data_IF_719509677604
#
_entry.id   IF_719509677604
#
_cell.length_a   1.000
_cell.length_b   1.000
_cell.length_c   1.000
_cell.angle_alpha   90.00
_cell.angle_beta   90.00
_cell.angle_gamma   90.00
#
_symmetry.space_group_name_H-M   'P 1'
#
loop_
_entity.id
_entity.type
_entity.pdbx_description
1 polymer ?
#
# COMPACT_ATOMS: atom_id res chain seq x y z
N UNK A 1 -19.65 -11.41 -17.27
CA UNK A 1 -21.05 -11.65 -17.99
C UNK A 1 -21.24 -13.43 -18.02
N UNK A 2 -20.75 -14.20 -18.10
CA UNK A 2 -20.65 -15.34 -18.06
C UNK A 2 -20.76 -15.96 -16.83
N UNK A 3 -20.20 -15.28 -15.74
CA UNK A 3 -20.45 -15.84 -13.83
C UNK A 3 -21.46 -15.63 -13.51
N UNK A 4 -22.63 -14.11 -14.47
CA UNK A 4 -23.47 -13.88 -13.73
C UNK A 4 -24.70 -14.46 -14.26
N UNK A 5 -24.86 -15.13 -15.70
CA UNK A 5 -25.28 -15.98 -16.29
C UNK A 5 -25.54 -17.20 -15.05
N UNK A 6 -24.12 -17.80 -15.16
CA UNK A 6 -24.14 -19.32 -13.78
C UNK A 6 -24.83 -19.03 -12.99
N UNK A 7 -24.35 -17.72 -11.95
CA UNK A 7 -25.08 -17.67 -10.79
C UNK A 7 -27.11 -17.44 -10.73
N UNK A 8 -26.97 -16.94 -12.38
CA UNK A 8 -28.42 -16.75 -12.34
C UNK A 8 -29.28 -18.09 -12.77
N UNK A 9 -28.65 -18.75 -13.48
CA UNK A 9 -29.27 -20.24 -13.74
C UNK A 9 -28.85 -21.17 -12.28
N UNK A 10 -28.34 -21.11 -11.80
CA UNK A 10 -28.25 -21.95 -10.45
C UNK A 10 -29.37 -21.31 -9.41
N UNK A 11 -29.77 -20.23 -9.35
CA UNK A 11 -30.60 -19.61 -8.99
C UNK A 11 -31.85 -20.01 -8.74
N UNK A 12 -32.44 -19.74 -10.68
CA UNK A 12 -33.15 -20.42 -11.16
C UNK A 12 -33.51 -21.84 -10.91
N UNK A 13 -32.59 -22.40 -10.75
CA UNK A 13 -32.53 -24.38 -10.32
C UNK A 13 -33.26 -24.28 -9.12
N UNK A 14 -33.26 -23.46 -8.03
CA UNK A 14 -33.45 -23.24 -6.54
C UNK A 14 -32.61 -23.00 -5.54
N UNK A 15 -31.55 -23.04 -6.41
CA UNK A 15 -30.25 -22.76 -5.14
C UNK A 15 -30.82 -21.55 -4.71
N UNK A 16 -29.94 -21.59 -3.54
CA UNK A 16 -29.34 -20.09 -2.51
C UNK A 16 -28.65 -18.97 -3.70
N UNK A 17 -29.03 -17.73 -3.30
CA UNK A 17 -28.34 -16.57 -4.07
C UNK A 17 -26.64 -16.62 -3.76
N UNK A 18 -26.60 -16.30 -2.26
CA UNK A 18 -25.40 -17.15 -1.92
C UNK A 18 -24.82 -18.09 -1.87
N UNK A 19 -25.20 -19.20 -1.97
CA UNK A 19 -25.00 -20.50 -2.68
C UNK A 19 -24.29 -20.31 -3.89
N UNK A 20 -25.19 -19.69 -4.42
CA UNK A 20 -24.79 -19.74 -5.77
C UNK A 20 -23.53 -18.75 -6.54
N UNK A 21 -23.15 -17.96 -5.74
CA UNK A 21 -22.19 -17.00 -5.63
C UNK A 21 -20.74 -17.57 -5.17
N UNK A 22 -21.06 -18.60 -4.13
CA UNK A 22 -19.97 -19.38 -3.64
C UNK A 22 -19.14 -20.10 -4.43
N UNK A 23 -19.81 -20.61 -5.69
CA UNK A 23 -19.20 -21.22 -6.50
C UNK A 23 -18.00 -20.93 -7.08
N UNK A 24 -18.36 -19.08 -7.19
CA UNK A 24 -17.47 -18.54 -7.93
C UNK A 24 -16.39 -17.60 -6.98
N UNK A 25 -15.72 -17.86 -5.49
CA UNK A 25 -15.13 -17.39 -4.71
C UNK A 25 -14.10 -16.42 -5.13
N UNK A 26 -13.22 -16.67 -6.68
CA UNK A 26 -11.98 -15.80 -7.10
C UNK A 26 -12.91 -14.53 -7.03
N UNK A 27 -14.02 -14.21 -7.62
CA UNK A 27 -14.83 -13.17 -8.11
C UNK A 27 -15.59 -12.65 -6.83
N UNK A 28 -16.46 -12.85 -5.80
CA UNK A 28 -17.28 -12.92 -4.99
C UNK A 28 -16.15 -13.59 -3.48
N UNK A 29 -15.75 -12.38 -3.24
CA UNK A 29 -15.28 -13.28 -1.67
C UNK A 29 -15.98 -13.52 -0.80
N UNK A 30 -15.27 -13.93 0.44
CA UNK A 30 -16.24 -15.00 1.61
C UNK A 30 -17.18 -13.43 2.34
N UNK A 31 -16.73 -11.95 2.55
CA UNK A 31 -17.72 -10.71 2.40
C UNK A 31 -18.49 -10.60 2.05
N UNK A 32 -18.69 -11.16 0.71
CA UNK A 32 -19.83 -10.90 -0.15
C UNK A 32 -20.94 -11.99 -0.01
N UNK A 33 -20.51 -13.08 0.11
CA UNK A 33 -21.18 -14.55 0.01
C UNK A 33 -22.18 -14.29 1.52
N UNK A 34 -21.04 -14.12 2.76
CA UNK A 34 -21.89 -13.93 4.07
C UNK A 34 -22.78 -12.37 4.34
N UNK A 35 -22.58 -11.59 3.48
CA UNK A 35 -23.67 -10.36 3.75
C UNK A 35 -24.52 -10.87 2.87
N UNK A 36 -24.91 -11.23 1.72
CA UNK A 36 -25.80 -12.13 0.64
C UNK A 36 -27.05 -12.81 1.76
N UNK A 37 -25.69 -13.98 2.25
CA UNK A 37 -26.30 -14.65 3.16
C UNK A 37 -27.34 -14.54 3.98
N UNK A 38 -26.79 -13.72 4.83
CA UNK A 38 -27.63 -13.12 6.01
C UNK A 38 -28.74 -11.59 5.27
N UNK A 39 -28.50 -11.13 4.44
CA UNK A 39 -30.05 -10.75 3.59
C UNK A 39 -31.00 -11.59 3.29
N UNK A 40 -30.74 -12.97 2.50
CA UNK A 40 -31.21 -13.95 2.31
C UNK A 40 -32.30 -14.09 3.31
N UNK A 41 -31.17 -14.73 4.11
CA UNK A 41 -31.97 -15.18 5.88
C UNK A 41 -32.66 -14.36 6.46
N UNK A 42 -32.67 -13.30 5.99
CA UNK A 42 -33.57 -11.92 6.56
C UNK A 42 -34.68 -11.29 6.21
N UNK A 43 -34.85 -11.77 4.62
CA UNK A 43 -35.34 -11.03 3.67
C UNK A 43 -34.98 -9.71 3.24
N UNK A 44 -33.88 -8.69 3.67
CA UNK A 44 -33.53 -7.68 3.95
C UNK A 44 -32.27 -7.55 2.44
N UNK A 45 -32.25 -8.53 1.26
CA UNK A 45 -31.29 -8.19 0.59
C UNK A 45 -30.97 -7.23 -0.34
N UNK A 46 -32.32 -6.39 -0.35
CA UNK A 46 -32.19 -5.08 -0.99
C UNK A 46 -31.50 -4.04 -0.79
N UNK A 47 -31.16 -4.02 1.14
CA UNK A 47 -30.32 -3.18 2.38
C UNK A 47 -29.12 -3.66 2.20
N UNK A 48 -28.84 -5.06 2.10
CA UNK A 48 -27.51 -5.47 2.26
C UNK A 48 -26.97 -5.70 0.66
N UNK A 49 -27.66 -5.61 -0.25
CA UNK A 49 -26.82 -4.99 -1.59
C UNK A 49 -26.74 -3.84 -1.33
N UNK A 50 -27.30 -2.84 -1.29
CA UNK A 50 -26.76 -1.07 -1.67
C UNK A 50 -25.53 -1.17 -0.26
N UNK A 51 -25.76 -1.62 0.91
CA UNK A 51 -24.55 -1.63 1.79
C UNK A 51 -23.47 -2.73 1.02
N UNK A 52 -22.91 -3.67 0.03
CA UNK A 52 -22.04 -4.23 -0.24
C UNK A 52 -21.69 -3.56 -1.44
N UNK A 53 -22.45 -2.50 -1.97
CA UNK A 53 -22.14 -1.10 -2.92
C UNK A 53 -21.62 -0.44 -2.52
N UNK A 54 -22.26 0.43 -1.57
CA UNK A 54 -21.34 1.36 -0.69
C UNK A 54 -20.10 0.98 -0.01
N UNK A 55 -19.82 -0.06 0.19
CA UNK A 55 -18.30 -0.74 0.83
C UNK A 55 -17.59 -1.07 -0.29
N UNK A 56 -17.97 -1.66 -1.63
CA UNK A 56 -17.19 -1.30 -2.43
C UNK A 56 -16.60 0.31 -2.59
N UNK A 57 -17.68 0.53 -3.05
CA UNK A 57 -17.38 2.20 -3.55
C UNK A 57 -16.19 2.77 -2.45
N UNK A 58 -16.72 2.50 -1.32
CA UNK A 58 -15.68 3.34 -0.61
C UNK A 58 -14.27 2.47 -0.52
N UNK A 59 -14.07 1.44 -0.51
CA UNK A 59 -12.59 0.99 -0.83
C UNK A 59 -11.90 1.25 -2.54
N UNK A 60 -12.68 1.18 -3.34
CA UNK A 60 -12.47 1.57 -4.20
C UNK A 60 -11.53 2.96 -4.91
N UNK A 61 -12.45 4.08 -4.21
CA UNK A 61 -12.74 5.96 -3.39
C UNK A 61 -10.99 5.50 -3.04
N UNK A 62 -10.99 5.03 -1.71
CA UNK A 62 -9.33 5.15 -0.88
C UNK A 62 -8.50 4.74 -2.01
N UNK A 63 -8.81 3.53 -2.58
CA UNK A 63 -7.87 2.81 -3.51
C UNK A 63 -7.23 3.47 -4.98
N UNK A 64 -8.18 4.52 -5.59
CA UNK A 64 -8.55 5.52 -6.13
C UNK A 64 -7.54 6.93 -5.92
N UNK A 65 -7.88 7.52 -4.70
CA UNK A 65 -7.29 8.43 -3.91
C UNK A 65 -6.09 8.46 -4.31
N UNK A 66 -5.35 7.23 -2.92
CA UNK A 66 -3.96 7.32 -2.95
C UNK A 66 -3.41 6.99 -3.82
N UNK A 67 -3.76 6.25 -5.26
CA UNK A 67 -3.25 6.16 -6.40
C UNK A 67 -2.85 7.15 -7.09
N UNK A 68 -3.91 7.87 -7.09
CA UNK A 68 -3.85 9.38 -7.69
C UNK A 68 -2.91 10.38 -7.32
N UNK A 69 -2.79 10.46 -5.98
CA UNK A 69 -2.26 11.02 -5.50
C UNK A 69 -0.18 10.41 -5.41
N UNK A 70 0.10 9.40 -6.27
CA UNK A 70 1.52 8.57 -6.27
C UNK A 70 1.67 8.87 -7.83
N UNK A 71 0.43 9.90 -8.41
CA UNK A 71 0.92 9.56 -10.13
C UNK A 71 2.11 10.75 -10.48
N UNK A 72 1.70 11.78 -9.85
CA UNK A 72 2.68 12.86 -10.17
C UNK A 72 4.01 12.70 -9.08
N UNK A 73 4.38 12.20 -8.49
CA UNK A 73 5.57 11.63 -7.66
C UNK A 73 6.13 10.50 -8.79
N UNK A 74 5.63 9.68 -9.30
CA UNK A 74 6.01 8.96 -10.40
C UNK A 74 6.53 9.33 -11.74
N UNK A 75 5.39 10.40 -12.18
CA UNK A 75 5.83 11.07 -13.48
C UNK A 75 7.06 11.67 -13.37
N UNK A 76 7.64 12.27 -12.09
CA UNK A 76 8.74 13.73 -11.84
C UNK A 76 10.06 12.56 -11.86
N UNK A 77 9.90 11.46 -10.84
CA UNK A 77 11.07 10.04 -10.97
C UNK A 77 11.37 9.70 -12.58
N UNK A 78 10.38 9.44 -13.76
CA UNK A 78 10.66 8.99 -14.39
C UNK A 78 10.99 10.18 -15.18
N UNK A 79 10.26 10.99 -15.43
CA UNK A 79 11.45 12.55 -16.44
C UNK A 79 12.41 12.69 -16.04
N UNK A 80 12.40 13.05 -14.49
CA UNK A 80 14.26 12.44 -14.11
C UNK A 80 15.04 11.63 -14.06
N UNK A 81 14.67 10.47 -14.56
CA UNK A 81 15.64 9.27 -14.84
C UNK A 81 15.90 9.69 -16.08
N UNK A 82 15.30 10.00 -17.24
CA UNK A 82 15.45 10.24 -18.29
C UNK A 82 16.28 11.13 -18.73
N UNK A 83 16.46 12.30 -18.14
CA UNK A 83 17.35 13.52 -18.13
C UNK A 83 18.60 13.03 -17.40
N UNK A 84 18.42 12.38 -16.14
CA UNK A 84 20.00 11.77 -15.98
C UNK A 84 20.59 11.01 -17.15
N UNK A 85 20.12 10.27 -17.50
CA UNK A 85 20.62 8.47 -18.15
C UNK A 85 21.07 10.16 -19.81
N UNK A 86 19.75 10.53 -20.06
CA UNK A 86 20.73 11.79 -21.35
C UNK A 86 21.61 12.62 -21.06
N UNK A 87 22.05 12.96 -19.66
CA UNK A 87 22.88 13.68 -19.74
C UNK A 87 23.99 12.92 -19.23
N UNK A 88 23.91 12.14 -18.85
CA UNK A 88 25.35 10.53 -18.53
C UNK A 88 25.37 10.29 -20.00
N UNK A 89 24.61 9.39 -20.62
CA UNK A 89 24.86 8.94 -21.90
C UNK A 89 25.31 9.81 -23.08
N UNK A 90 24.73 10.98 -23.25
CA UNK A 90 25.00 12.14 -24.29
C UNK A 90 26.14 12.94 -24.34
N UNK A 91 26.31 13.68 -23.04
CA UNK A 91 26.63 14.78 -22.84
C UNK A 91 28.04 14.94 -22.24
N UNK A 92 28.14 13.60 -21.00
CA UNK A 92 29.30 12.99 -20.46
C UNK A 92 30.34 12.70 -21.65
N UNK A 93 30.22 11.67 -22.23
CA UNK A 93 30.89 10.93 -23.41
C UNK A 93 31.73 12.02 -24.32
N UNK A 94 30.90 13.24 -24.53
CA UNK A 94 31.17 14.32 -25.18
C UNK A 94 32.33 14.77 -25.03
N UNK A 95 32.23 15.22 -23.24
CA UNK A 95 33.15 16.01 -22.98
C UNK A 95 34.68 14.92 -22.46
N UNK A 96 34.23 13.85 -22.44
CA UNK A 96 35.56 12.77 -21.84
C UNK A 96 37.08 12.97 -23.24
N UNK A 97 35.89 12.62 -24.44
CA UNK A 97 36.59 12.72 -25.46
C UNK A 97 37.43 14.12 -25.58
N UNK A 98 37.26 15.17 -25.69
CA UNK A 98 37.13 16.54 -25.79
C UNK A 98 38.86 16.66 -24.80
N UNK A 99 38.91 15.64 -23.83
CA UNK A 99 39.88 15.77 -22.69
C UNK A 99 41.26 14.94 -23.14
N UNK A 100 40.49 13.46 -23.37
CA UNK A 100 41.31 12.42 -24.00
C UNK A 100 42.57 13.32 -24.91
N UNK A 101 42.19 13.97 -25.86
CA UNK A 101 42.33 14.53 -26.90
C UNK A 101 43.51 15.34 -26.91
N UNK A 102 43.70 15.82 -25.59
CA UNK A 102 44.29 17.01 -24.51
C UNK A 102 45.81 15.93 -23.41
N UNK A 103 45.59 14.99 -23.46
CA UNK A 103 46.72 14.12 -22.72
C UNK A 103 46.37 14.77 -21.08
N UNK A 104 45.42 14.94 -20.80
CA UNK A 104 45.56 15.79 -19.24
C UNK A 104 44.94 15.26 -18.50
N UNK A 105 45.16 15.20 -17.25
CA UNK A 105 44.84 14.16 -15.91
C UNK A 105 43.56 15.07 -15.28
N UNK A 106 41.84 14.39 -15.63
CA UNK A 106 40.94 14.68 -15.03
C UNK A 106 40.99 14.62 -13.69
N UNK A 107 39.85 15.53 -13.35
CA UNK A 107 40.10 15.95 -11.85
C UNK A 107 39.13 14.80 -11.42
N UNK A 108 38.97 14.62 -10.03
CA UNK A 108 38.62 13.45 -9.24
C UNK A 108 36.98 13.39 -9.22
N UNK A 109 36.27 14.66 -9.07
CA UNK A 109 34.88 14.20 -9.43
C UNK A 109 34.52 14.09 -11.07
N UNK A 110 35.09 14.05 -12.13
CA UNK A 110 35.08 14.06 -12.99
C UNK A 110 35.27 12.49 -13.45
N UNK A 111 36.32 11.85 -12.71
CA UNK A 111 36.53 10.40 -12.95
C UNK A 111 35.22 9.83 -11.86
N UNK A 112 35.11 10.19 -10.77
CA UNK A 112 33.68 9.35 -10.09
C UNK A 112 32.46 9.64 -11.16
N UNK A 113 32.01 10.69 -11.87
CA UNK A 113 30.97 10.75 -12.53
C UNK A 113 30.94 9.53 -13.84
N UNK A 114 32.66 10.02 -14.44
CA UNK A 114 32.40 8.47 -15.66
C UNK A 114 32.67 7.34 -14.78
N UNK A 115 33.33 6.48 -13.81
CA UNK A 115 32.97 5.28 -13.35
C UNK A 115 31.65 5.46 -12.54
N UNK A 116 30.70 5.87 -12.72
CA UNK A 116 29.36 5.64 -12.50
C UNK A 116 28.60 5.70 -14.00
N UNK A 117 28.79 6.75 -14.73
CA UNK A 117 28.44 6.70 -16.12
C UNK A 117 28.69 5.28 -17.00
N UNK A 118 29.89 4.64 -17.05
CA UNK A 118 30.13 3.82 -17.48
C UNK A 118 29.55 2.26 -16.84
N UNK A 119 29.21 1.79 -15.43
CA UNK A 119 29.00 1.01 -14.55
C UNK A 119 27.24 1.13 -15.13
N UNK A 120 26.68 2.57 -14.63
CA UNK A 120 25.02 2.44 -15.37
C UNK A 120 24.97 2.28 -16.92
N UNK A 121 26.22 2.29 -17.95
CA UNK A 121 25.84 1.82 -19.28
C UNK A 121 26.12 0.40 -19.23
N UNK A 122 27.23 0.11 -18.81
CA UNK A 122 27.47 -1.57 -18.64
C UNK A 122 26.67 -2.37 -17.85
N UNK A 123 25.82 -1.70 -17.25
CA UNK A 123 25.33 -2.50 -16.17
C UNK A 123 24.38 -2.99 -15.52
N UNK A 124 23.54 -1.58 -16.61
CA UNK A 124 22.05 -1.54 -15.97
C UNK A 124 21.30 -2.34 -16.37
N UNK A 125 21.24 -3.59 -16.85
CA UNK A 125 20.93 -5.31 -17.02
C UNK A 125 20.82 -5.89 -15.84
N UNK A 126 22.12 -5.90 -14.86
CA UNK A 126 22.40 -6.00 -13.88
C UNK A 126 21.42 -6.07 -12.34
N UNK A 127 21.18 -4.15 -12.40
CA UNK A 127 20.70 -3.57 -11.65
C UNK A 127 19.28 -4.07 -11.69
N UNK A 128 18.68 -4.45 -12.77
CA UNK A 128 17.48 -5.50 -13.43
C UNK A 128 17.01 -6.25 -12.81
N UNK A 129 18.10 -7.46 -12.73
CA UNK A 129 18.30 -8.32 -12.66
C UNK A 129 18.13 -8.44 -10.98
N UNK A 130 18.55 -8.05 -10.53
CA UNK A 130 18.76 -7.67 -8.77
C UNK A 130 17.61 -7.19 -8.24
N UNK A 131 17.30 -6.53 -8.78
CA UNK A 131 15.65 -5.77 -8.86
C UNK A 131 14.59 -6.84 -8.91
N UNK A 132 14.48 -7.98 -9.80
CA UNK A 132 14.04 -8.93 -10.30
C UNK A 132 14.00 -10.57 -8.77
N UNK A 133 15.28 -10.51 -8.84
CA UNK A 133 15.64 -11.69 -7.47
C UNK A 133 14.92 -10.76 -6.72
N UNK A 134 15.46 -9.63 -6.23
CA UNK A 134 15.09 -9.47 -4.52
C UNK A 134 13.37 -9.19 -4.57
N UNK A 135 12.91 -8.70 -5.31
CA UNK A 135 11.13 -8.91 -5.23
C UNK A 135 11.03 -10.14 -5.45
N UNK A 136 11.25 -10.99 -6.04
CA UNK A 136 11.33 -12.97 -6.23
C UNK A 136 11.58 -13.24 -4.90
N UNK A 137 12.35 -13.10 -4.19
CA UNK A 137 12.91 -13.43 -2.93
C UNK A 137 11.88 -12.90 -1.47
N UNK A 138 11.80 -11.24 -1.80
CA UNK A 138 10.70 -10.64 -0.85
C UNK A 138 9.43 -10.96 -0.55
N UNK A 139 8.59 -11.60 -2.00
CA UNK A 139 7.99 -12.24 -2.54
C UNK A 139 7.37 -13.74 -2.10
N UNK A 140 8.23 -14.39 -2.22
CA UNK A 140 8.79 -15.51 -1.78
C UNK A 140 8.26 -15.95 -0.03
N UNK A 141 9.47 -14.79 0.58
CA UNK A 141 9.36 -15.19 1.87
C UNK A 141 8.28 -14.48 2.15
N UNK A 142 7.12 -13.66 1.82
CA UNK A 142 6.27 -12.66 2.11
C UNK A 142 4.97 -14.66 2.17
N UNK A 143 4.98 -15.86 1.25
CA UNK A 143 4.23 -16.68 1.24
C UNK A 143 4.24 -17.63 2.41
N UNK A 144 5.48 -17.45 3.23
CA UNK A 144 5.47 -18.09 4.34
C UNK A 144 4.74 -17.77 5.81
N UNK A 145 4.13 -18.15 6.35
CA UNK A 145 3.26 -17.75 7.52
C UNK A 145 4.71 -16.74 8.19
N UNK A 146 6.09 -17.37 8.67
CA UNK A 146 6.49 -16.69 9.83
C UNK A 146 7.34 -15.75 9.16
N UNK A 147 7.53 -15.72 7.50
CA UNK A 147 8.09 -14.32 6.60
C UNK A 147 6.93 -13.19 6.97
N UNK A 148 5.47 -13.80 6.29
CA UNK A 148 4.45 -13.02 6.36
C UNK A 148 4.59 -11.87 7.56
N UNK A 149 3.97 -12.85 8.50
CA UNK A 149 3.99 -12.30 10.28
C UNK A 149 5.11 -11.26 10.29
N UNK A 150 6.96 -11.68 10.37
CA UNK A 150 7.74 -10.77 10.45
C UNK A 150 8.01 -9.79 9.36
N UNK A 151 7.38 -9.82 7.68
CA UNK A 151 7.22 -8.89 7.19
C UNK A 151 6.22 -7.83 7.81
N UNK A 152 5.45 -8.00 8.06
CA UNK A 152 4.08 -7.62 8.50
C UNK A 152 4.68 -6.17 9.66
N UNK A 153 5.25 -7.17 10.82
CA UNK A 153 5.81 -6.80 12.08
C UNK A 153 6.76 -5.62 11.73
N UNK A 154 8.00 -5.81 10.53
CA UNK A 154 8.60 -4.61 10.31
C UNK A 154 8.11 -3.57 9.75
N UNK A 155 7.65 -4.11 8.93
CA UNK A 155 6.12 -2.85 7.80
C UNK A 155 5.67 -1.68 8.89
N UNK A 156 5.05 -2.21 10.03
CA UNK A 156 4.69 -1.62 11.19
C UNK A 156 5.61 -0.93 11.88
N UNK A 157 6.64 -1.27 11.95
CA UNK A 157 7.72 -0.44 12.78
C UNK A 157 8.20 0.57 11.99
N UNK A 158 8.64 0.50 10.48
CA UNK A 158 9.06 1.66 10.34
C UNK A 158 8.32 3.01 9.88
N UNK A 159 9.30 3.98 10.11
CA UNK A 159 9.05 5.39 10.57
C UNK A 159 8.27 5.87 9.46
N UNK A 160 7.41 6.88 9.53
CA UNK A 160 6.63 7.46 8.48
C UNK A 160 5.48 6.46 8.00
N UNK A 161 6.22 5.37 6.70
CA UNK A 161 5.20 4.08 6.49
C UNK A 161 4.93 3.52 7.40
N UNK A 162 5.01 2.51 8.50
CA UNK A 162 4.55 1.96 9.40
C UNK A 162 3.18 2.84 10.28
N UNK A 163 3.09 4.14 10.27
CA UNK A 163 1.61 4.69 10.55
C UNK A 163 0.87 4.80 9.90
N UNK A 164 1.11 4.64 8.07
CA UNK A 164 0.26 4.78 7.45
C UNK A 164 -0.55 3.30 7.35
N UNK A 165 0.58 2.60 7.24
CA UNK A 165 0.44 0.87 7.10
C UNK A 165 -0.61 0.50 7.91
N UNK A 166 -0.67 0.86 9.44
CA UNK A 166 -1.46 0.81 10.76
C UNK A 166 -2.77 1.34 10.59
N UNK A 167 -2.73 1.96 10.10
CA UNK A 167 -4.01 3.78 9.61
C UNK A 167 -4.57 2.66 8.68
N UNK A 168 -4.11 2.32 7.44
CA UNK A 168 -4.97 1.31 6.43
C UNK A 168 -5.69 0.39 7.11
N UNK A 169 -4.31 -0.76 7.49
CA UNK A 169 -5.27 -1.70 8.46
C UNK A 169 -6.37 -1.56 9.60
N UNK A 170 -6.54 -0.48 10.14
CA UNK A 170 -7.55 -0.24 11.08
C UNK A 170 -9.24 0.35 10.49
N UNK A 171 -8.68 1.52 9.72
CA UNK A 171 -9.84 1.52 8.72
C UNK A 171 -10.19 0.36 7.66
N UNK A 172 -9.54 -0.72 7.34
CA UNK A 172 -10.34 -1.98 7.35
C UNK A 172 -11.18 -2.58 7.92
N UNK A 173 -10.54 -2.78 8.88
CA UNK A 173 -10.82 -3.75 10.10
C UNK A 173 -12.45 -3.29 10.47
N UNK A 174 -12.41 -1.90 10.48
CA UNK A 174 -13.33 -0.66 11.51
C UNK A 174 -14.93 -0.42 10.15
N UNK A 175 -14.17 -0.41 9.17
CA UNK A 175 -15.43 -0.69 7.76
C UNK A 175 -15.61 -2.06 7.70
N UNK A 176 -14.95 -2.99 7.63
CA UNK A 176 -16.10 -4.28 7.40
C UNK A 176 -16.69 -4.30 8.44
N UNK A 177 -15.77 -4.70 10.00
CA UNK A 177 -16.64 -5.04 11.40
C UNK A 177 -17.96 -4.12 11.01
N UNK A 178 -17.86 -3.03 11.13
CA UNK A 178 -19.16 -2.03 11.09
C UNK A 178 -19.80 -2.81 9.63
N UNK A 179 -20.08 -2.62 8.97
CA UNK A 179 -20.62 -2.58 7.72
C UNK A 179 -21.03 -4.43 8.07
N UNK A 180 -20.74 -5.34 8.05
CA UNK A 180 -21.05 -7.02 8.34
C UNK A 180 -21.85 -6.80 9.82
N UNK A 181 -21.56 -5.96 10.83
CA UNK A 181 -22.79 -6.04 11.76
C UNK A 181 -24.22 -4.71 11.48
N UNK A 182 -23.80 -3.94 10.99
CA UNK A 182 -24.90 -3.46 10.28
C UNK A 182 -25.96 -3.70 9.46
N UNK A 183 -25.28 -4.46 8.98
CA UNK A 183 -26.15 -5.95 7.72
C UNK A 183 -26.35 -7.27 8.58
N UNK A 184 -26.53 -7.27 10.24
CA UNK A 184 -27.16 -8.16 10.64
C UNK A 184 -26.40 -9.45 10.78
N UNK A 185 -25.03 -9.68 10.24
CA UNK A 185 -24.06 -10.42 10.34
C UNK A 185 -23.59 -11.16 11.83
N UNK A 186 -23.73 -11.68 12.42
CA UNK A 186 -23.14 -12.52 14.13
C UNK A 186 -21.85 -11.84 14.07
N UNK A 187 -21.67 -11.11 15.09
CA UNK A 187 -19.97 -10.77 15.64
C UNK A 187 -18.96 -11.03 15.42
N UNK A 188 -19.11 -12.99 15.61
CA UNK A 188 -17.91 -13.59 15.74
C UNK A 188 -17.83 -13.99 14.38
N UNK A 189 -19.04 -14.25 13.68
CA UNK A 189 -18.40 -14.47 11.66
C UNK A 189 -18.28 -13.35 11.39
N UNK A 190 -18.84 -11.90 11.59
CA UNK A 190 -17.85 -11.19 11.08
C UNK A 190 -16.44 -10.46 11.41
N UNK A 191 -15.91 -10.99 12.89
CA UNK A 191 -14.71 -11.26 12.95
C UNK A 191 -13.96 -11.86 12.39
N UNK A 192 -14.53 -13.23 12.03
CA UNK A 192 -13.57 -13.79 11.28
C UNK A 192 -13.43 -13.66 9.35
N UNK A 193 -14.69 -13.18 9.17
CA UNK A 193 -14.28 -12.25 7.47
C UNK A 193 -13.27 -11.05 7.86
N UNK A 194 -13.62 -10.21 8.98
CA UNK A 194 -12.55 -8.96 9.28
C UNK A 194 -11.29 -9.77 8.67
N UNK A 195 -11.07 -10.80 9.76
CA UNK A 195 -9.68 -11.57 10.18
C UNK A 195 -8.94 -11.74 8.76
N UNK A 196 -9.68 -11.95 7.38
CA UNK A 196 -9.14 -12.29 6.25
C UNK A 196 -8.85 -11.45 5.09
N UNK A 197 -9.67 -9.91 5.76
CA UNK A 197 -9.81 -8.55 4.77
C UNK A 197 -8.64 -7.32 5.46
N UNK A 198 -8.79 -7.61 6.37
CA UNK A 198 -6.89 -6.82 7.09
C UNK A 198 -5.80 -7.00 6.58
N UNK A 199 -5.34 -7.86 5.89
CA UNK A 199 -4.06 -7.81 5.14
C UNK A 199 -2.76 -7.87 6.19
N UNK A 200 -2.83 -8.09 6.58
CA UNK A 200 -1.63 -8.10 7.94
C UNK A 200 -1.83 -9.10 9.16
N UNK A 201 -0.98 -9.71 9.21
CA UNK A 201 -0.84 -10.86 9.97
C UNK A 201 -0.62 -10.94 11.21
N UNK A 202 -0.16 -9.45 12.13
CA UNK A 202 -0.06 -9.12 12.96
C UNK A 202 -1.66 -9.29 13.87
N UNK A 203 -2.27 -8.03 13.36
CA UNK A 203 -3.85 -8.00 13.25
C UNK A 203 -4.39 -9.21 12.99
N UNK A 204 -4.41 -9.69 11.86
CA UNK A 204 -4.88 -11.12 11.62
C UNK A 204 -4.98 -12.16 12.99
N UNK A 205 -3.74 -12.42 13.51
CA UNK A 205 -3.23 -12.91 14.94
C UNK A 205 -4.17 -12.59 15.87
N UNK A 206 -3.85 -11.23 16.26
CA UNK A 206 -4.61 -10.18 17.22
C UNK A 206 -6.17 -10.37 16.97
N UNK A 207 -6.92 -10.28 15.92
CA UNK A 207 -8.21 -10.54 15.90
C UNK A 207 -8.71 -12.46 16.18
N UNK A 208 -7.89 -13.11 15.63
CA UNK A 208 -8.06 -14.77 16.06
C UNK A 208 -8.39 -14.95 17.77
N UNK A 209 -7.03 -14.13 18.58
CA UNK A 209 -7.12 -14.57 19.90
C UNK A 209 -8.26 -13.73 20.16
N UNK A 210 -8.40 -12.69 19.88
CA UNK A 210 -9.89 -11.60 20.14
C UNK A 210 -11.20 -12.85 19.87
N UNK A 211 -11.33 -13.10 18.97
CA UNK A 211 -12.43 -14.24 18.58
C UNK A 211 -12.31 -15.49 20.07
N UNK A 212 -11.71 -15.78 20.38
CA UNK A 212 -11.58 -16.72 21.49
C UNK A 212 -12.22 -16.34 22.78
N UNK A 213 -11.62 -15.49 22.89
CA UNK A 213 -12.56 -14.61 24.33
C UNK A 213 -13.73 -14.09 24.62
N UNK A 214 -14.00 -13.55 23.27
CA UNK A 214 -15.33 -13.22 23.05
C UNK A 214 -16.00 -14.05 22.79
N UNK A 215 -15.84 -15.68 22.71
CA UNK A 215 -16.81 -16.70 22.95
C UNK A 215 -17.17 -17.03 23.82
N UNK A 216 -15.93 -16.63 24.81
CA UNK A 216 -16.04 -17.06 26.18
C UNK A 216 -17.01 -16.05 27.10
N UNK A 217 -17.40 -14.67 26.21
CA UNK A 217 -18.22 -13.91 27.00
C UNK A 217 -17.26 -12.42 27.19
N UNK A 218 -16.22 -12.32 27.19
CA UNK A 218 -14.98 -11.53 26.94
C UNK A 218 -15.83 -10.07 26.34
N UNK A 219 -15.83 -9.12 26.62
CA UNK A 219 -15.87 -7.81 25.41
C UNK A 219 -14.97 -7.30 24.18
N UNK A 220 -15.53 -7.22 23.21
CA UNK A 220 -14.35 -7.21 21.97
C UNK A 220 -13.22 -6.69 22.32
N UNK A 221 -13.39 -4.96 22.57
CA UNK A 221 -12.47 -4.22 23.04
C UNK A 221 -11.36 -4.88 24.13
N UNK A 222 -11.94 -5.58 24.92
CA UNK A 222 -10.89 -6.12 26.08
C UNK A 222 -9.71 -6.72 25.21
N UNK A 223 -9.61 -7.90 24.82
CA UNK A 223 -8.54 -8.86 24.17
C UNK A 223 -7.47 -7.82 23.16
N UNK A 224 -8.49 -6.81 22.25
CA UNK A 224 -8.14 -6.06 21.34
C UNK A 224 -6.74 -4.72 21.70
N UNK A 225 -7.39 -4.55 23.21
CA UNK A 225 -6.64 -3.53 23.99
C UNK A 225 -5.53 -4.03 24.47
N UNK A 226 -5.60 -5.72 24.81
CA UNK A 226 -4.42 -6.45 25.44
C UNK A 226 -3.08 -6.72 24.43
N UNK A 227 -3.37 -6.53 23.39
CA UNK A 227 -2.28 -7.12 22.14
C UNK A 227 -1.94 -6.14 21.98
N UNK A 228 -2.30 -4.29 22.06
CA UNK A 228 -1.27 -3.08 21.47
C UNK A 228 -1.19 -2.85 20.56
N UNK A 229 -1.60 -3.59 19.34
CA UNK A 229 -1.45 -3.58 17.68
C UNK A 229 -2.46 -2.37 17.51
N UNK A 230 -3.76 -2.37 18.45
CA UNK A 230 -4.76 -1.52 17.79
C UNK A 230 -4.45 0.25 18.26
N UNK A 231 -5.11 1.33 17.91
CA UNK A 231 -4.26 2.45 18.48
C UNK A 231 -5.61 2.72 19.56
N UNK A 232 -5.43 3.30 20.37
CA UNK A 232 -6.35 3.64 21.67
C UNK A 232 -7.27 4.35 21.32
N UNK A 233 -7.66 4.96 20.20
CA UNK A 233 -8.83 5.37 19.60
C UNK A 233 -9.84 4.47 19.20
N UNK A 234 -9.14 3.79 18.22
CA UNK A 234 -10.20 2.52 17.98
C UNK A 234 -10.97 1.57 19.28
N UNK A 235 -10.18 1.25 20.03
CA UNK A 235 -10.75 0.59 21.30
C UNK A 235 -11.66 1.22 22.22
N UNK A 236 -11.50 2.67 22.17
CA UNK A 236 -12.22 3.33 22.86
C UNK A 236 -13.89 3.89 22.63
N UNK A 237 -13.53 3.48 20.88
CA UNK A 237 -14.44 3.49 19.91
C UNK A 237 -15.37 2.16 20.26
N UNK A 238 -15.26 1.09 20.13
CA UNK A 238 -15.38 -0.01 20.44
C UNK A 238 -16.23 -0.02 21.22
N UNK A 239 -15.45 0.00 22.68
CA UNK A 239 -15.88 -0.22 24.00
C UNK A 239 -16.90 0.72 24.38
N UNK A 240 -17.30 1.77 23.71
CA UNK A 240 -18.60 2.73 23.95
C UNK A 240 -19.40 2.34 23.06
N UNK A 241 -19.00 1.90 21.87
CA UNK A 241 -20.89 1.10 21.07
C UNK A 241 -21.11 -0.11 21.33
N UNK A 242 -19.91 -0.75 22.04
CA UNK A 242 -20.58 -1.97 23.05
C UNK A 242 -21.13 -1.57 24.47
N UNK A 243 -20.94 -0.85 25.02
CA UNK A 243 -21.54 -0.45 25.97
C UNK A 243 -23.15 0.39 25.76
N UNK A 244 -22.92 1.02 24.51
CA UNK A 244 -24.38 1.77 24.07
C UNK A 244 -24.88 1.03 23.13
N UNK A 245 -24.93 -0.08 22.56
CA UNK A 245 -25.39 -0.99 21.92
C UNK A 245 -25.69 -0.26 20.82
N UNK A 246 -24.59 0.32 20.02
CA UNK A 246 -24.21 1.22 18.73
C UNK A 246 -22.92 0.74 18.49
N UNK A 247 -22.46 -0.56 18.41
CA UNK A 247 -21.25 -0.74 17.81
C UNK A 247 -21.05 -0.37 16.29
N UNK A 248 -21.91 -1.01 15.64
CA UNK A 248 -21.93 -0.62 14.48
C UNK A 248 -21.52 0.85 14.01
N UNK A 249 -22.56 1.84 14.51
CA UNK A 249 -22.09 3.28 14.35
C UNK A 249 -20.84 3.71 14.83
N UNK A 250 -20.46 3.40 15.43
CA UNK A 250 -18.99 3.56 16.31
C UNK A 250 -18.16 3.42 15.51
N UNK A 251 -18.32 1.79 14.75
CA UNK A 251 -17.09 1.39 14.02
C UNK A 251 -17.03 2.19 12.47
N UNK A 252 -18.52 2.41 12.36
CA UNK A 252 -18.22 3.20 10.72
C UNK A 252 -17.74 4.84 10.95
N UNK A 253 -17.76 5.09 12.30
CA UNK A 253 -17.44 6.52 12.18
C UNK A 253 -15.90 6.61 12.40
N UNK A 254 -15.26 5.39 13.14
CA UNK A 254 -13.89 4.69 12.97
C UNK A 254 -13.59 4.80 11.84
N UNK A 255 -14.23 4.74 11.21
CA UNK A 255 -13.37 4.15 9.81
C UNK A 255 -13.22 5.44 9.24
N UNK A 256 -14.50 5.99 8.79
CA UNK A 256 -14.35 7.35 8.41
C UNK A 256 -13.07 8.09 9.10
N UNK A 257 -12.68 8.00 9.90
CA UNK A 257 -11.80 8.77 10.45
C UNK A 257 -10.82 8.54 9.94
N UNK A 258 -10.33 7.42 10.28
CA UNK A 258 -9.20 6.35 9.63
C UNK A 258 -8.76 6.43 8.45
N UNK A 259 -9.98 6.60 7.73
CA UNK A 259 -9.59 6.62 6.11
C UNK A 259 -9.50 8.36 5.78
N UNK A 260 -10.12 9.56 6.50
CA UNK A 260 -9.57 10.48 6.24
C UNK A 260 -7.81 10.95 6.75
N UNK A 261 -7.89 10.28 7.57
CA UNK A 261 -6.29 10.07 8.26
C UNK A 261 -5.03 9.48 7.24
N UNK A 262 -5.92 8.21 6.84
CA UNK A 262 -4.78 7.92 5.45
C UNK A 262 -4.51 8.79 4.35
N UNK A 263 -5.94 9.57 3.89
CA UNK A 263 -5.53 10.35 2.97
C UNK A 263 -5.22 11.78 3.09
N UNK A 264 -5.09 12.28 4.25
CA UNK A 264 -4.17 13.47 4.93
C UNK A 264 -2.13 12.68 4.88
N UNK A 265 -2.41 11.41 5.30
CA UNK A 265 -1.25 11.12 5.57
C UNK A 265 -0.42 10.85 4.62
N UNK A 266 -1.36 10.85 3.60
CA UNK A 266 -0.93 10.35 1.66
C UNK A 266 -0.20 11.53 1.24
N UNK A 267 -1.40 12.75 1.44
CA UNK A 267 -0.61 14.09 0.95
C UNK A 267 0.58 14.49 1.33
N UNK A 268 0.22 14.41 3.20
CA UNK A 268 1.57 14.97 3.49
C UNK A 268 2.92 14.48 3.07
N UNK A 269 2.94 12.75 2.91
CA UNK A 269 4.18 12.25 1.85
C UNK A 269 4.38 12.89 0.70
N UNK A 270 2.99 12.76 -0.38
CA UNK A 270 3.45 13.33 -1.50
C UNK A 270 3.46 15.11 -1.37
N UNK A 271 3.59 15.69 -0.61
CA UNK A 271 4.02 17.08 -0.53
C UNK A 271 5.42 17.53 0.12
N UNK A 272 6.15 16.16 0.75
CA UNK A 272 7.66 16.27 0.97
C UNK A 272 8.41 15.75 -0.07
N UNK A 273 8.19 14.42 -0.91
CA UNK A 273 8.71 14.51 -2.00
C UNK A 273 8.78 15.12 -2.81
N UNK A 274 8.08 16.12 -3.57
CA UNK A 274 8.15 17.11 -4.21
C UNK A 274 9.56 17.53 -4.15
N UNK A 275 9.54 18.73 -3.24
CA UNK A 275 10.81 19.44 -2.73
C UNK A 275 12.40 18.28 -2.50
N UNK A 276 12.21 16.77 -2.11
CA UNK A 276 12.88 16.45 -1.97
C UNK A 276 13.38 15.81 -3.31
N UNK A 277 12.63 15.72 -4.55
CA UNK A 277 13.17 15.15 -5.42
C UNK A 277 13.57 16.44 -6.17
N UNK A 278 13.75 17.85 -6.15
CA UNK A 278 13.87 19.14 -6.80
C UNK A 278 15.42 19.16 -6.12
N UNK A 279 15.34 18.92 -5.09
CA UNK A 279 16.51 19.44 -4.21
C UNK A 279 17.90 17.80 -4.86
N UNK A 280 17.38 16.51 -4.92
CA UNK A 280 18.19 15.60 -4.98
C UNK A 280 18.40 16.18 -6.50
N UNK A 281 17.57 15.97 -7.60
CA UNK A 281 17.89 16.16 -8.97
C UNK A 281 19.10 17.63 -8.91
N UNK A 282 18.24 18.83 -8.40
CA UNK A 282 19.53 20.21 -8.19
C UNK A 282 20.90 19.33 -8.03
N UNK A 283 20.91 18.94 -7.38
CA UNK A 283 21.98 18.11 -6.67
C UNK A 283 23.19 17.41 -7.85
N UNK A 284 22.04 16.51 -8.44
CA UNK A 284 22.75 15.69 -8.92
C UNK A 284 22.84 16.30 -10.41
N UNK A 285 22.24 17.08 -11.07
CA UNK A 285 22.65 17.83 -12.14
C UNK A 285 23.40 18.91 -12.26
N UNK A 286 23.82 19.56 -10.58
CA UNK A 286 25.13 20.37 -10.21
C UNK A 286 26.48 19.48 -10.04
N UNK A 287 26.03 18.33 -9.87
CA UNK A 287 27.46 17.87 -9.89
C UNK A 287 27.98 17.52 -11.10
N UNK A 288 26.83 16.91 -11.94
CA UNK A 288 27.24 16.67 -13.01
C UNK A 288 27.96 18.26 -13.62
N UNK A 289 27.42 19.48 -14.27
CA UNK A 289 28.15 20.50 -14.31
C UNK A 289 29.35 20.87 -14.00
N UNK A 290 29.30 20.84 -12.67
CA UNK A 290 30.40 21.20 -11.72
C UNK A 290 31.85 19.98 -12.70
N UNK A 291 31.52 18.86 -12.15
CA UNK A 291 32.57 17.86 -12.93
C UNK A 291 32.67 18.02 -14.53
N UNK A 292 31.79 18.99 -15.20
CA UNK A 292 32.30 19.34 -16.60
C UNK A 292 32.93 20.59 -16.84
N UNK A 293 31.96 21.28 -15.76
CA UNK A 293 33.36 22.81 -15.85
C UNK A 293 34.41 22.57 -15.28
N UNK A 294 34.74 22.03 -14.20
CA UNK A 294 36.05 22.17 -13.18
C UNK A 294 37.44 21.78 -14.57
N UNK A 295 37.41 21.31 -15.19
CA UNK A 295 38.05 20.53 -16.13
C UNK A 295 38.18 21.42 -16.96
N UNK A 296 36.96 22.17 -17.69
CA UNK A 296 37.63 23.59 -18.54
C UNK A 296 38.06 24.49 -18.06
N UNK A 297 37.71 25.09 -16.66
CA UNK A 297 38.24 25.79 -16.38
C UNK A 297 39.95 26.20 -15.68
N UNK A 298 40.14 24.57 -15.54
CA UNK A 298 42.00 24.02 -15.28
C UNK A 298 42.61 24.79 -16.34
N UNK A 299 41.98 23.98 -17.60
CA UNK A 299 42.59 24.30 -18.89
C UNK A 299 42.51 25.73 -19.57
N UNK A 300 41.68 27.15 -19.49
CA UNK A 300 42.00 28.23 -19.18
C UNK A 300 42.93 28.98 -18.70
N UNK A 301 43.47 28.15 -17.45
CA UNK A 301 44.61 28.65 -16.76
C UNK A 301 45.63 28.25 -16.88
N UNK A 302 45.80 27.27 -17.84
CA UNK A 302 47.01 26.66 -18.36
C UNK A 302 47.90 26.88 -19.90
N UNK A 303 46.75 27.59 -20.40
CA UNK A 303 46.91 28.33 -21.43
C UNK A 303 47.47 29.93 -21.58
N UNK A 304 47.91 30.41 -20.20
CA UNK A 304 48.01 31.57 -20.18
C UNK A 304 49.71 31.27 -19.42
#
# INVERSE_FOLDING_TARGET
>A
KKTIAQVRDSVNEGMSFADALAQHKRIFPELYINMVRSGEASGALDVVLIRLAEFMEGQHRLRSKVGAALVYPIVLFFVSMVVLLFLLTSVVPKVISMFDNMNQVLPLPTRILIGVSDFLGAAWWLLIIIAGVCIYLVTKWKKTEKGAMRYDRIMMRMPVYGSLYKKISVARFARTLGTLISSGVPIIDSMRIVKTVVLNRVMEACIEDSIGEVMEGSSIASPLRKSGVFPPIIIHMIATGEKSGTLEEMLIKAADAYEEDVETSVAGLTSVLEPLMIVIMGLLVGSIVLAILLPMLEMSTVVR
#
